data_IF_961611089628
#
_entry.id   IF_961611089628
#
_cell.length_a   1.000
_cell.length_b   1.000
_cell.length_c   1.000
_cell.angle_alpha   90.00
_cell.angle_beta   90.00
_cell.angle_gamma   90.00
#
_symmetry.space_group_name_H-M   'P 1'
#
loop_
_entity.id
_entity.type
_entity.pdbx_description
1 polymer ?
#
# COMPACT_ATOMS: atom_id res chain seq x y z
N UNK A 1 31.18 4.13 -2.06
CA UNK A 1 31.83 4.38 -0.82
C UNK A 1 30.78 3.28 -0.05
N UNK A 2 31.39 2.92 0.84
CA UNK A 2 30.66 1.61 1.94
C UNK A 2 30.38 2.42 3.34
N UNK A 3 29.16 1.98 3.80
CA UNK A 3 28.36 2.61 5.45
C UNK A 3 28.61 1.15 6.08
N UNK A 4 28.71 1.66 7.26
CA UNK A 4 28.52 0.27 7.95
C UNK A 4 27.69 0.80 9.27
N UNK A 5 26.68 0.58 9.78
CA UNK A 5 26.01 0.91 10.63
C UNK A 5 25.96 0.00 11.35
N UNK A 6 26.15 0.18 12.65
CA UNK A 6 26.62 -0.81 13.92
C UNK A 6 26.13 -0.44 15.38
N UNK A 7 25.97 -1.49 15.94
CA UNK A 7 25.06 -1.41 17.85
C UNK A 7 23.37 -1.09 17.47
N UNK A 8 23.06 -1.63 15.76
CA UNK A 8 21.51 -1.77 15.66
C UNK A 8 21.31 -2.82 17.09
N UNK A 9 19.42 -2.19 17.05
CA UNK A 9 18.86 -3.59 16.92
C UNK A 9 17.74 -3.74 15.83
N UNK A 10 18.55 -4.73 15.14
CA UNK A 10 18.07 -5.05 13.57
C UNK A 10 17.28 -6.14 13.48
N UNK A 11 16.03 -5.62 12.68
CA UNK A 11 15.22 -6.10 12.42
C UNK A 11 15.00 -6.05 10.95
N UNK A 12 15.63 -7.56 10.12
CA UNK A 12 15.71 -7.85 8.45
C UNK A 12 14.68 -7.75 7.76
N UNK A 13 13.34 -8.39 8.86
CA UNK A 13 12.13 -9.03 7.96
C UNK A 13 12.34 -10.31 6.98
N UNK A 14 12.94 -10.80 7.49
CA UNK A 14 12.92 -11.95 6.85
C UNK A 14 12.58 -13.10 7.70
N UNK A 15 12.29 -13.44 8.74
CA UNK A 15 11.55 -13.59 10.13
C UNK A 15 11.42 -12.85 11.01
N UNK A 16 10.55 -13.18 11.80
CA UNK A 16 10.08 -12.22 13.18
C UNK A 16 11.62 -12.14 14.39
N UNK A 17 12.60 -12.36 13.79
CA UNK A 17 13.91 -12.34 14.73
C UNK A 17 14.41 -11.12 14.59
N UNK A 18 15.18 -10.66 15.98
CA UNK A 18 15.93 -9.84 16.31
C UNK A 18 17.15 -10.17 16.70
N UNK A 19 18.12 -9.32 15.42
CA UNK A 19 19.69 -9.23 15.63
C UNK A 19 20.12 -8.13 16.92
N UNK A 20 20.40 -8.71 18.20
CA UNK A 20 20.83 -7.67 18.72
C UNK A 20 22.49 -7.02 18.45
N UNK A 21 22.68 -6.10 18.90
CA UNK A 21 24.04 -5.49 18.13
C UNK A 21 24.00 -5.71 17.08
N UNK A 22 23.01 -5.67 16.02
CA UNK A 22 22.96 -5.88 14.87
C UNK A 22 24.22 -5.01 13.77
N UNK A 23 24.75 -5.06 12.61
CA UNK A 23 25.27 -4.07 11.71
C UNK A 23 24.54 -4.38 10.15
N UNK A 24 24.59 -3.29 9.62
CA UNK A 24 24.27 -2.76 8.27
C UNK A 24 25.58 -2.94 7.56
N UNK A 25 25.57 -3.55 6.27
CA UNK A 25 26.84 -2.87 5.85
C UNK A 25 26.06 -2.32 4.43
N UNK A 26 26.02 -1.52 3.96
CA UNK A 26 26.01 -0.54 2.63
C UNK A 26 26.98 -0.18 1.26
N UNK A 27 26.44 -0.24 0.25
CA UNK A 27 27.50 -0.20 -0.60
C UNK A 27 26.42 0.08 -1.97
N UNK A 28 27.04 1.10 -2.18
CA UNK A 28 25.97 1.35 -3.45
C UNK A 28 24.97 1.63 -3.90
N UNK A 29 24.32 1.89 -2.40
CA UNK A 29 22.72 2.15 -2.72
C UNK A 29 21.65 0.90 -1.67
N UNK A 30 23.14 -0.80 -1.94
CA UNK A 30 22.60 -1.60 -2.31
C UNK A 30 22.96 -2.75 -0.05
N UNK A 31 22.37 -3.77 -0.12
CA UNK A 31 23.00 -3.83 1.15
C UNK A 31 24.02 -4.95 0.87
N UNK A 32 25.11 -5.27 1.34
CA UNK A 32 26.01 -6.04 0.96
C UNK A 32 25.69 -7.22 2.34
N UNK A 33 25.70 -6.52 3.32
CA UNK A 33 25.32 -7.36 4.69
C UNK A 33 24.53 -6.78 5.60
N UNK A 34 23.71 -7.93 6.53
CA UNK A 34 22.74 -7.65 7.17
C UNK A 34 22.96 -8.91 8.06
N UNK A 35 22.98 -8.65 9.77
CA UNK A 35 23.22 -9.58 10.65
C UNK A 35 24.20 -8.78 11.68
N UNK A 36 25.16 -10.25 12.34
CA UNK A 36 25.72 -10.47 13.67
C UNK A 36 27.15 -9.31 13.25
N UNK A 37 27.51 -8.61 13.70
CA UNK A 37 28.82 -8.05 13.98
C UNK A 37 29.99 -8.82 13.71
N UNK A 38 30.23 -10.27 14.28
CA UNK A 38 31.27 -11.29 14.32
C UNK A 38 31.68 -11.82 13.09
N UNK A 39 30.20 -11.79 12.20
CA UNK A 39 29.83 -12.37 10.93
C UNK A 39 30.69 -11.61 9.34
N UNK A 40 30.75 -10.44 9.82
CA UNK A 40 31.21 -9.29 8.95
C UNK A 40 32.95 -9.62 8.81
N UNK A 41 33.22 -9.86 7.43
CA UNK A 41 34.70 -9.91 7.17
C UNK A 41 35.59 -8.11 7.00
N UNK A 42 36.31 -8.14 8.28
CA UNK A 42 37.36 -6.59 8.44
C UNK A 42 37.51 -6.15 7.34
N UNK A 43 36.74 -4.79 6.95
CA UNK A 43 37.78 -4.10 5.84
C UNK A 43 37.22 -2.51 6.70
N UNK A 44 38.11 -1.30 5.68
CA UNK A 44 37.82 -0.44 6.57
C UNK A 44 36.50 0.65 5.59
N UNK A 45 35.39 0.84 6.73
CA UNK A 45 34.22 1.13 6.24
C UNK A 45 34.47 2.89 7.16
N UNK A 46 33.00 3.61 6.34
CA UNK A 46 32.63 4.58 7.49
C UNK A 46 31.44 4.09 8.46
N UNK A 47 32.06 4.84 9.64
CA UNK A 47 30.81 3.53 10.49
C UNK A 47 29.83 4.87 11.40
N UNK A 48 28.66 4.00 11.38
CA UNK A 48 27.53 5.19 11.99
C UNK A 48 27.30 4.32 13.41
N UNK A 49 27.72 4.81 14.41
CA UNK A 49 27.42 3.90 15.79
C UNK A 49 25.32 4.45 15.82
N UNK A 50 24.37 3.40 15.69
CA UNK A 50 23.17 3.61 16.21
C UNK A 50 22.61 3.93 17.31
N UNK A 51 23.58 3.55 18.16
CA UNK A 51 23.41 3.59 19.87
C UNK A 51 22.30 2.26 20.39
N UNK A 52 22.24 1.49 20.04
CA UNK A 52 21.04 0.68 20.41
C UNK A 52 20.06 0.67 19.93
N UNK A 53 19.71 1.78 18.21
CA UNK A 53 18.03 2.23 18.21
C UNK A 53 17.75 1.03 17.16
N UNK A 54 16.55 0.99 17.29
CA UNK A 54 15.41 -0.05 16.17
C UNK A 54 16.37 0.47 14.79
N UNK A 55 16.13 -1.26 13.81
CA UNK A 55 16.80 -0.49 11.93
C UNK A 55 15.91 -1.49 11.60
N UNK A 56 15.14 -0.93 10.81
CA UNK A 56 14.10 -2.08 10.11
C UNK A 56 14.06 -1.61 8.29
N UNK A 57 14.04 -2.61 7.30
CA UNK A 57 13.46 -1.92 6.20
C UNK A 57 12.70 -1.07 5.88
N UNK A 58 12.53 -0.19 4.85
CA UNK A 58 11.31 1.05 4.36
C UNK A 58 10.17 0.05 4.34
N UNK A 59 9.53 1.09 4.86
CA UNK A 59 7.51 0.42 4.57
C UNK A 59 7.44 0.69 3.08
N UNK A 60 6.36 0.09 2.94
CA UNK A 60 5.59 -0.05 1.70
C UNK A 60 3.89 0.36 1.50
N UNK A 61 3.55 1.27 1.31
CA UNK A 61 1.99 2.01 0.85
C UNK A 61 1.25 0.94 -0.30
N UNK A 62 0.64 0.11 -0.07
CA UNK A 62 -0.44 -0.77 -0.99
C UNK A 62 -1.09 -0.23 -1.59
N UNK A 63 -1.86 0.99 -0.68
CA UNK A 63 -3.04 1.44 -1.38
C UNK A 63 -3.00 2.85 -1.31
N UNK A 64 -2.12 3.39 -2.26
CA UNK A 64 -1.99 4.87 -2.22
C UNK A 64 -2.68 5.50 -3.49
N UNK A 65 -3.30 6.55 -2.88
CA UNK A 65 -3.87 7.44 -3.33
C UNK A 65 -3.27 8.84 -4.03
N UNK A 66 -1.68 9.05 -4.17
CA UNK A 66 -0.74 10.47 -3.70
C UNK A 66 -1.74 11.51 -4.51
N UNK A 67 -2.79 11.59 -5.47
CA UNK A 67 -2.84 12.83 -5.83
C UNK A 67 -4.67 13.35 -4.84
N UNK A 68 -4.78 12.59 -3.87
CA UNK A 68 -5.83 12.99 -2.97
C UNK A 68 -5.15 14.30 -2.43
N UNK A 69 -5.98 15.08 -1.56
CA UNK A 69 -5.62 16.51 -1.46
C UNK A 69 -6.26 16.18 0.60
N UNK A 70 -5.91 15.33 1.05
CA UNK A 70 -6.98 15.37 2.66
C UNK A 70 -8.06 16.24 2.24
N UNK A 71 -9.05 16.39 1.71
CA UNK A 71 -10.28 17.04 0.83
C UNK A 71 -11.31 15.69 1.78
N UNK A 72 -12.91 16.40 1.78
CA UNK A 72 -14.01 15.46 1.74
C UNK A 72 -13.68 14.01 1.20
N UNK A 73 -14.38 12.75 1.28
CA UNK A 73 -13.76 11.96 0.63
C UNK A 73 -15.35 12.35 -0.82
N UNK A 74 -15.90 13.24 -0.61
CA UNK A 74 -17.48 13.68 -1.66
C UNK A 74 -16.96 14.40 -2.32
N UNK A 75 -15.24 14.99 -2.19
CA UNK A 75 -14.78 16.02 -3.18
C UNK A 75 -13.78 15.35 -4.03
N UNK A 76 -13.46 14.31 -3.81
CA UNK A 76 -11.99 13.83 -4.43
C UNK A 76 -12.41 14.01 -5.98
N UNK A 77 -11.29 14.51 -6.11
CA UNK A 77 -11.19 15.08 -8.17
C UNK A 77 -12.03 16.27 -7.83
N UNK A 78 -12.30 17.24 -7.60
CA UNK A 78 -12.63 18.83 -7.91
C UNK A 78 -11.41 19.64 -8.25
N UNK A 79 -10.14 18.99 -7.52
CA UNK A 79 -9.01 19.67 -7.72
C UNK A 79 -8.76 19.50 -9.09
N UNK A 80 -8.45 20.74 -9.63
CA UNK A 80 -7.59 20.99 -11.10
C UNK A 80 -6.27 20.04 -11.25
N UNK A 81 -6.14 19.40 -12.62
CA UNK A 81 -4.83 18.66 -12.78
C UNK A 81 -3.54 19.35 -12.26
N UNK A 82 -3.10 20.98 -12.72
CA UNK A 82 -2.07 21.23 -11.95
C UNK A 82 -2.23 21.11 -9.87
N UNK A 83 -3.26 21.35 -9.65
CA UNK A 83 -3.64 21.81 -7.97
C UNK A 83 -3.15 20.30 -8.02
N UNK A 84 -3.67 18.72 -8.18
CA UNK A 84 -3.63 17.71 -7.94
C UNK A 84 -2.25 17.32 -8.02
N UNK A 85 -1.69 17.73 -9.27
CA UNK A 85 -0.06 17.62 -9.82
C UNK A 85 0.65 18.05 -8.48
N UNK A 86 0.80 19.52 -8.19
CA UNK A 86 1.22 19.60 -6.97
C UNK A 86 0.92 19.46 -5.54
N UNK A 87 0.05 18.92 -4.95
CA UNK A 87 -0.34 17.90 -4.30
C UNK A 87 0.20 16.51 -4.37
N UNK A 88 0.24 15.74 -5.25
CA UNK A 88 0.92 14.50 -5.49
C UNK A 88 2.07 14.58 -5.24
N UNK A 89 3.30 15.95 -5.40
CA UNK A 89 4.51 16.17 -5.13
C UNK A 89 4.90 16.17 -3.68
N UNK A 90 3.49 17.08 -3.29
CA UNK A 90 4.03 17.21 -1.26
C UNK A 90 3.66 15.92 -0.86
N UNK A 91 2.57 15.21 -1.17
CA UNK A 91 2.27 14.01 -0.86
C UNK A 91 3.49 12.73 -0.53
N UNK A 92 4.18 12.85 -1.89
CA UNK A 92 5.31 11.83 -1.84
C UNK A 92 6.08 11.79 -1.20
N UNK A 93 6.76 13.70 -0.50
CA UNK A 93 7.73 13.75 0.08
C UNK A 93 7.13 13.60 1.95
N UNK A 94 6.07 13.59 1.68
CA UNK A 94 5.69 13.44 3.37
C UNK A 94 5.39 11.71 3.65
N UNK A 95 5.01 10.92 2.45
CA UNK A 95 4.99 9.49 2.71
C UNK A 95 6.45 8.94 2.52
N UNK A 96 7.31 9.53 2.23
CA UNK A 96 8.61 8.85 2.41
C UNK A 96 9.36 9.40 3.75
N UNK A 97 8.94 10.70 4.00
CA UNK A 97 9.62 11.41 5.31
C UNK A 97 8.60 10.51 6.77
N UNK A 98 7.23 9.43 6.19
CA UNK A 98 6.83 8.60 7.17
C UNK A 98 7.49 7.39 7.23
N UNK A 99 8.40 7.04 6.34
CA UNK A 99 9.26 6.12 6.56
C UNK A 99 8.69 5.10 5.63
N UNK A 100 7.37 5.57 4.42
CA UNK A 100 7.00 4.01 3.25
C UNK A 100 8.19 5.06 1.95
N UNK A 101 9.08 3.79 1.95
CA UNK A 101 10.09 4.23 0.61
C UNK A 101 9.76 3.86 -0.47
N UNK A 102 8.29 3.07 -0.35
CA UNK A 102 7.90 1.92 -1.12
C UNK A 102 6.32 2.52 -1.67
N UNK A 103 5.89 2.46 -2.82
CA UNK A 103 4.31 2.48 -2.70
C UNK A 103 3.55 1.49 -3.70
N UNK A 104 2.70 1.73 -4.24
CA UNK A 104 1.56 0.61 -4.83
C UNK A 104 0.46 1.77 -5.58
N UNK A 105 0.78 2.95 -6.03
CA UNK A 105 -0.77 3.28 -6.63
C UNK A 105 -2.15 2.41 -6.92
N UNK A 106 -3.21 2.84 -6.18
CA UNK A 106 -4.79 2.31 -6.34
C UNK A 106 -5.64 3.19 -7.06
N UNK A 107 -5.15 3.74 -7.66
CA UNK A 107 -5.64 4.82 -8.35
C UNK A 107 -4.91 6.53 -8.58
N UNK A 108 -5.04 7.32 -9.90
CA UNK A 108 -4.84 8.74 -9.33
C UNK A 108 -5.67 9.59 -10.63
N UNK A 109 -6.01 10.64 -9.70
CA UNK A 109 -6.99 11.59 -10.53
C UNK A 109 -6.23 11.99 -12.03
N UNK A 110 -6.73 11.93 -12.89
CA UNK A 110 -5.82 12.68 -14.26
C UNK A 110 -4.58 11.37 -14.56
N UNK A 111 -4.20 10.71 -13.93
CA UNK A 111 -3.39 9.49 -14.42
C UNK A 111 -1.83 9.99 -13.46
N UNK A 112 -1.57 11.29 -13.37
CA UNK A 112 -0.69 11.78 -12.61
C UNK A 112 0.45 11.28 -11.94
N UNK A 113 0.16 9.94 -11.06
CA UNK A 113 1.03 9.24 -11.07
C UNK A 113 2.44 8.61 -11.81
N UNK A 114 1.62 8.53 -12.62
CA UNK A 114 2.89 8.48 -14.01
C UNK A 114 3.76 9.40 -13.53
N UNK A 115 3.27 10.68 -14.34
CA UNK A 115 4.29 11.45 -14.26
C UNK A 115 5.24 11.86 -12.97
N UNK A 116 4.62 11.77 -12.31
CA UNK A 116 4.96 11.61 -10.31
C UNK A 116 6.04 10.82 -9.92
N UNK A 117 5.99 9.66 -10.94
CA UNK A 117 6.64 8.36 -10.32
C UNK A 117 8.15 8.42 -11.40
N UNK A 118 8.26 9.06 -13.11
CA UNK A 118 8.91 9.36 -13.62
C UNK A 118 9.36 10.53 -13.04
N UNK A 119 9.27 11.65 -12.36
CA UNK A 119 10.15 12.71 -11.92
C UNK A 119 10.72 12.11 -11.05
N UNK A 120 10.41 11.48 -9.85
CA UNK A 120 10.98 10.08 -9.15
C UNK A 120 12.36 9.99 -9.53
N UNK A 121 11.99 8.40 -10.51
CA UNK A 121 13.03 7.62 -10.78
C UNK A 121 13.96 8.19 -12.18
N UNK A 122 13.95 10.18 -11.89
CA UNK A 122 14.75 10.65 -12.86
C UNK A 122 15.74 11.72 -11.20
N UNK A 123 14.96 11.45 -10.39
CA UNK A 123 15.65 12.23 -8.98
C UNK A 123 15.28 14.08 -9.24
N UNK A 124 14.15 14.29 -10.36
CA UNK A 124 13.49 15.25 -9.97
C UNK A 124 13.06 16.01 -9.02
N UNK A 125 12.38 15.14 -8.27
CA UNK A 125 11.68 15.37 -7.34
C UNK A 125 11.97 13.93 -6.05
N UNK A 126 11.91 14.40 -4.93
CA UNK A 126 11.81 13.09 -3.86
C UNK A 126 10.29 12.54 -3.19
N UNK A 127 10.55 10.88 -3.53
CA UNK A 127 9.22 10.35 -3.17
C UNK A 127 9.30 8.39 -3.33
N UNK A 128 8.72 8.04 -2.59
CA UNK A 128 8.90 6.94 -2.57
C UNK A 128 8.92 5.77 -3.94
N UNK A 129 9.50 4.85 -3.70
CA UNK A 129 9.40 3.74 -4.89
C UNK A 129 8.62 3.61 -5.58
N UNK A 130 7.55 4.25 -6.91
CA UNK A 130 6.22 4.25 -6.91
C UNK A 130 5.72 3.13 -7.80
N UNK A 131 4.57 2.11 -8.11
CA UNK A 131 4.48 1.77 -8.81
C UNK A 131 3.01 2.49 -9.43
N UNK A 132 3.06 2.77 -10.44
CA UNK A 132 1.90 4.38 -10.90
C UNK A 132 0.22 3.13 -11.34
N UNK A 133 -0.46 3.87 -11.43
CA UNK A 133 -1.90 2.76 -11.57
C UNK A 133 -2.46 3.44 -12.63
N UNK A 134 -2.38 5.01 -12.81
CA UNK A 134 -2.98 5.92 -13.75
C UNK A 134 -4.64 5.93 -13.21
N UNK A 135 -5.54 5.95 -14.09
CA UNK A 135 -6.98 6.20 -13.40
C UNK A 135 -7.63 5.06 -13.36
N UNK A 136 -8.49 4.71 -11.97
CA UNK A 136 -9.62 3.57 -11.92
C UNK A 136 -10.20 3.56 -13.45
N UNK A 137 -9.88 2.10 -13.26
CA UNK A 137 -11.60 1.62 -14.48
C UNK A 137 -12.63 1.25 -13.73
N UNK A 138 -13.84 2.03 -13.85
CA UNK A 138 -14.80 1.71 -13.55
C UNK A 138 -15.89 1.18 -14.67
N UNK A 139 -16.87 1.09 -14.58
CA UNK A 139 -18.54 0.57 -15.49
C UNK A 139 -18.91 1.51 -14.89
N UNK A 140 -20.12 2.26 -15.82
CA UNK A 140 -21.38 3.35 -16.16
C UNK A 140 -22.37 2.77 -14.81
N UNK A 141 -22.36 3.55 -13.89
CA UNK A 141 -23.19 3.40 -12.36
C UNK A 141 -22.34 2.62 -11.32
N UNK A 142 -21.27 2.91 -11.31
CA UNK A 142 -20.45 2.23 -10.55
C UNK A 142 -20.07 3.32 -9.35
N UNK A 143 -19.16 2.70 -8.33
CA UNK A 143 -19.01 3.63 -7.53
C UNK A 143 -17.81 4.95 -8.07
N UNK A 144 -16.95 4.87 -9.11
CA UNK A 144 -15.93 5.45 -9.63
C UNK A 144 -16.75 6.55 -10.86
N UNK A 145 -17.93 6.40 -11.08
CA UNK A 145 -19.00 7.34 -12.22
C UNK A 145 -19.35 8.17 -11.73
N UNK A 146 -18.32 8.92 -11.49
CA UNK A 146 -18.27 10.59 -11.30
C UNK A 146 -17.18 11.52 -11.51
N UNK A 147 -17.62 12.28 -12.24
CA UNK A 147 -16.78 13.75 -12.67
C UNK A 147 -15.67 13.74 -11.89
N UNK A 148 -14.64 14.16 -12.32
CA UNK A 148 -13.16 14.75 -11.46
C UNK A 148 -12.09 14.03 -11.77
N UNK A 149 -12.38 12.65 -12.63
CA UNK A 149 -10.64 12.90 -13.36
C UNK A 149 -10.25 11.45 -12.71
N UNK A 150 -10.48 10.68 -11.71
CA UNK A 150 -10.13 9.64 -10.71
C UNK A 150 -10.07 8.39 -11.63
N UNK A 151 -11.36 8.21 -12.95
CA UNK A 151 -11.83 7.31 -13.50
C UNK A 151 -11.70 7.19 -14.94
N UNK A 152 -11.66 6.19 -15.30
CA UNK A 152 -12.10 6.00 -16.84
C UNK A 152 -13.23 4.87 -17.29
N UNK A 153 -14.22 5.15 -17.29
CA UNK A 153 -15.23 4.26 -17.32
C UNK A 153 -15.40 3.52 -19.03
N UNK A 154 -15.86 2.27 -18.53
CA UNK A 154 -15.76 1.28 -19.86
C UNK A 154 -16.67 0.02 -19.85
N UNK A 155 -17.52 0.14 -20.58
CA UNK A 155 -18.66 -0.93 -20.94
C UNK A 155 -18.49 -1.97 -21.47
N UNK A 156 -18.54 -3.11 -21.44
CA UNK A 156 -18.57 -4.67 -22.73
C UNK A 156 -16.94 -4.56 -22.69
N UNK A 157 -16.52 -6.36 -22.65
CA UNK A 157 -15.28 -6.61 -22.98
C UNK A 157 -14.38 -5.66 -23.60
N UNK A 158 -14.97 -5.27 -24.89
CA UNK A 158 -13.65 -4.55 -25.98
C UNK A 158 -13.49 -3.04 -25.13
N UNK A 159 -14.24 -2.09 -24.84
CA UNK A 159 -13.85 -1.20 -24.16
C UNK A 159 -13.23 -1.06 -23.27
N UNK A 160 -13.25 -1.99 -22.32
CA UNK A 160 -12.47 -2.35 -20.94
C UNK A 160 -11.10 -2.83 -21.62
N UNK A 161 -10.83 -3.58 -23.12
CA UNK A 161 -9.25 -3.88 -23.36
C UNK A 161 -8.99 -2.39 -23.91
N UNK A 162 -9.58 -1.96 -24.96
CA UNK A 162 -9.76 -0.57 -25.03
C UNK A 162 -8.62 0.58 -24.03
N UNK A 163 -9.37 0.45 -23.07
CA UNK A 163 -9.15 1.38 -21.55
C UNK A 163 -7.96 0.81 -21.24
N UNK A 164 -7.68 -0.23 -20.91
CA UNK A 164 -6.39 -0.96 -20.73
C UNK A 164 -5.42 -0.82 -21.42
N UNK A 165 -5.40 -0.55 -22.75
CA UNK A 165 -4.53 -0.27 -23.64
C UNK A 165 -3.76 1.34 -23.76
N UNK A 166 -4.91 1.88 -23.54
CA UNK A 166 -4.60 3.54 -23.72
C UNK A 166 -4.02 3.07 -21.89
N UNK A 167 -4.16 3.11 -20.74
CA UNK A 167 -3.60 2.99 -19.38
C UNK A 167 -2.02 2.35 -20.20
N UNK A 168 -1.96 1.79 -20.21
CA UNK A 168 -0.41 1.13 -20.81
C UNK A 168 0.24 2.04 -21.89
N UNK A 169 -0.50 3.20 -22.87
CA UNK A 169 0.20 3.55 -23.70
C UNK A 169 0.44 5.04 -22.55
N UNK A 170 -0.46 5.43 -21.38
CA UNK A 170 0.47 6.18 -20.69
C UNK A 170 1.65 5.66 -19.78
N UNK A 171 1.48 4.99 -19.68
CA UNK A 171 2.75 4.20 -18.90
C UNK A 171 2.93 3.39 -17.69
N UNK A 172 1.29 3.14 -17.33
CA UNK A 172 1.37 2.51 -15.60
C UNK A 172 1.90 1.23 -15.76
N UNK A 173 1.96 0.89 -14.49
CA UNK A 173 2.63 -0.06 -14.07
C UNK A 173 1.67 -1.55 -13.88
N UNK A 174 0.73 -1.14 -13.53
CA UNK A 174 -0.63 -1.83 -12.79
C UNK A 174 -1.58 -1.04 -13.20
N UNK A 175 -3.11 -1.93 -13.34
CA UNK A 175 -4.43 -1.60 -14.01
C UNK A 175 -4.97 -1.96 -12.48
N UNK A 176 -5.83 -0.75 -12.21
CA UNK A 176 -6.73 -0.93 -11.14
C UNK A 176 -8.22 -0.99 -11.73
N UNK A 177 -8.93 -1.72 -11.45
CA UNK A 177 -10.52 -1.80 -11.47
C UNK A 177 -11.14 -2.35 -10.41
N UNK A 178 -12.61 -1.49 -10.59
CA UNK A 178 -13.41 -1.28 -9.21
C UNK A 178 -14.82 -2.14 -9.82
N UNK A 179 -14.38 -3.57 -9.14
CA UNK A 179 -15.32 -4.46 -9.25
C UNK A 179 -16.90 -4.43 -8.04
N UNK A 180 -17.00 -4.44 -7.29
CA UNK A 180 -18.30 -3.94 -6.60
C UNK A 180 -17.81 -2.92 -5.77
N UNK A 181 -19.09 -2.19 -5.66
CA UNK A 181 -19.26 -1.23 -4.42
C UNK A 181 -18.68 -0.74 -2.95
N UNK A 182 -19.11 0.21 -2.55
CA UNK A 182 -18.88 0.03 -1.36
C UNK A 182 -20.14 1.06 -0.15
N UNK A 183 -19.97 1.03 1.08
CA UNK A 183 -21.23 1.06 2.38
C UNK A 183 -21.50 2.74 1.95
N UNK A 184 -20.70 3.64 1.18
CA UNK A 184 -20.67 4.97 1.17
C UNK A 184 -21.83 4.90 0.29
N UNK A 185 -21.92 4.52 -0.68
CA UNK A 185 -22.64 4.46 -2.07
C UNK A 185 -23.91 3.83 -1.57
N UNK A 186 -25.27 3.92 -1.59
CA UNK A 186 -26.07 3.27 -1.72
C UNK A 186 -27.09 2.68 -2.94
N UNK A 187 -26.16 3.02 -4.05
CA UNK A 187 -26.41 2.74 -5.35
C UNK A 187 -26.06 1.69 -6.11
N UNK A 188 -24.56 1.78 -5.46
CA UNK A 188 -23.45 0.79 -5.69
C UNK A 188 -23.15 -0.01 -4.06
N UNK A 189 -23.52 -0.78 -3.66
CA UNK A 189 -23.08 -1.40 -2.11
C UNK A 189 -22.20 -2.35 -2.43
N UNK A 190 -21.04 -2.75 -1.24
CA UNK A 190 -21.15 -3.70 -1.24
C UNK A 190 -21.39 -5.50 -2.09
N UNK A 191 -21.13 -5.91 -2.44
CA UNK A 191 -21.87 -7.16 -3.37
C UNK A 191 -22.29 -6.79 -4.87
N UNK A 192 -22.70 -5.60 -5.12
CA UNK A 192 -23.34 -5.17 -6.52
C UNK A 192 -22.42 -5.01 -6.98
N UNK A 193 -21.98 -5.99 -7.93
CA UNK A 193 -20.90 -6.36 -9.15
C UNK A 193 -21.20 -5.71 -9.79
N UNK A 194 -19.88 -4.40 -10.24
CA UNK A 194 -20.00 -3.21 -11.57
C UNK A 194 -19.63 -3.54 -12.66
N UNK A 195 -18.84 -5.25 -12.39
CA UNK A 195 -18.42 -5.56 -13.57
C UNK A 195 -19.04 -7.23 -14.01
N UNK A 196 -19.00 -7.31 -15.28
CA UNK A 196 -19.25 -8.77 -15.96
C UNK A 196 -18.14 -9.79 -15.76
N UNK A 197 -18.37 -11.10 -15.64
CA UNK A 197 -16.84 -12.34 -15.41
C UNK A 197 -16.39 -11.67 -17.07
N UNK A 198 -16.49 -11.44 -18.15
CA UNK A 198 -16.01 -11.04 -19.43
C UNK A 198 -15.32 -9.68 -19.26
N UNK A 199 -15.44 -8.98 -18.94
CA UNK A 199 -15.43 -7.41 -18.52
C UNK A 199 -13.67 -7.74 -17.36
N UNK A 200 -13.92 -8.02 -16.55
CA UNK A 200 -13.02 -8.62 -15.51
C UNK A 200 -11.42 -9.93 -16.67
N UNK A 201 -12.52 -10.40 -17.12
CA UNK A 201 -11.37 -11.60 -17.53
C UNK A 201 -10.37 -10.54 -18.83
N UNK A 202 -11.32 -9.55 -19.69
CA UNK A 202 -10.89 -8.52 -20.88
C UNK A 202 -10.02 -7.80 -20.10
N UNK A 203 -10.30 -7.38 -19.12
CA UNK A 203 -9.07 -6.33 -18.14
C UNK A 203 -7.88 -6.95 -17.91
N UNK A 204 -7.71 -8.19 -17.28
CA UNK A 204 -6.90 -8.90 -16.71
C UNK A 204 -6.15 -9.74 -17.75
N UNK A 205 -6.59 -10.24 -19.02
CA UNK A 205 -5.97 -10.56 -19.74
C UNK A 205 -5.37 -10.06 -20.73
N UNK A 206 -5.55 -8.47 -21.00
CA UNK A 206 -5.11 -7.34 -21.87
C UNK A 206 -3.58 -6.95 -21.27
N UNK A 207 -3.76 -6.85 -19.82
CA UNK A 207 -3.06 -6.10 -18.79
C UNK A 207 -1.63 -7.22 -18.99
N UNK A 208 -2.25 -8.44 -18.53
CA UNK A 208 -1.06 -9.73 -18.82
C UNK A 208 -0.26 -9.61 -19.75
N UNK A 209 -0.77 -9.87 -20.83
CA UNK A 209 -0.51 -9.72 -22.34
C UNK A 209 0.76 -8.54 -22.45
N UNK A 210 0.62 -7.43 -21.68
CA UNK A 210 1.81 -5.95 -21.43
C UNK A 210 2.48 -6.54 -20.57
N UNK A 211 2.46 -7.29 -19.79
CA UNK A 211 3.72 -7.10 -18.46
C UNK A 211 2.88 -6.35 -17.47
N UNK A 212 1.58 -5.74 -17.38
CA UNK A 212 1.19 -5.11 -16.32
C UNK A 212 0.14 -6.23 -15.42
N UNK A 213 0.63 -5.82 -13.56
CA UNK A 213 -0.07 -5.99 -13.29
C UNK A 213 -1.49 -5.53 -12.85
N UNK A 214 -2.82 -6.33 -12.54
CA UNK A 214 -4.04 -5.85 -11.86
C UNK A 214 -4.08 -5.71 -10.70
N UNK A 215 -4.58 -4.38 -10.17
CA UNK A 215 -5.44 -4.54 -9.11
C UNK A 215 -6.29 -4.48 -8.76
N UNK A 216 -7.74 -4.56 -7.97
CA UNK A 216 -9.21 -4.35 -7.81
C UNK A 216 -9.29 -3.87 -6.14
N UNK A 217 -10.28 -3.34 -6.47
CA UNK A 217 -11.59 -3.07 -5.65
C UNK A 217 -12.12 -3.88 -5.50
N UNK A 218 -12.47 -4.91 -4.68
CA UNK A 218 -13.42 -6.27 -4.14
C UNK A 218 -13.91 -6.64 -2.79
N UNK A 219 -14.98 -6.14 -2.43
CA UNK A 219 -15.16 -5.87 -0.82
C UNK A 219 -15.99 -7.69 -0.55
N UNK A 220 -16.62 -7.54 -1.46
CA UNK A 220 -17.68 -8.93 -1.50
C UNK A 220 -17.14 -10.19 -1.75
N UNK A 221 -17.02 -11.34 -1.34
CA UNK A 221 -17.18 -12.80 -1.58
C UNK A 221 -17.37 -13.61 -2.89
N UNK A 222 -18.52 -13.02 -3.72
CA UNK A 222 -18.60 -12.77 -5.44
C UNK A 222 -17.52 -11.82 -6.15
N UNK A 223 -17.06 -10.44 -5.74
CA UNK A 223 -16.06 -9.69 -6.13
C UNK A 223 -14.82 -10.04 -6.18
N UNK A 224 -14.32 -10.60 -4.96
CA UNK A 224 -13.20 -11.60 -4.80
C UNK A 224 -13.09 -13.33 -5.70
N UNK A 225 -14.15 -13.85 -5.48
CA UNK A 225 -13.98 -14.86 -6.37
C UNK A 225 -13.45 -14.34 -8.08
N UNK A 226 -15.32 -13.39 -8.46
CA UNK A 226 -14.35 -12.83 -9.46
C UNK A 226 -13.13 -12.53 -10.13
N UNK A 227 -12.50 -11.66 -9.38
CA UNK A 227 -10.63 -11.04 -9.39
C UNK A 227 -9.68 -12.50 -9.40
N UNK A 228 -9.97 -13.19 -8.28
CA UNK A 228 -9.38 -14.60 -8.50
C UNK A 228 -9.34 -15.27 -9.30
N UNK A 229 -10.60 -15.38 -9.83
CA UNK A 229 -10.76 -16.01 -11.33
C UNK A 229 -10.67 -15.63 -13.07
N UNK A 230 -10.57 -14.64 -12.75
CA UNK A 230 -9.76 -13.55 -13.66
C UNK A 230 -8.50 -13.78 -13.83
N UNK A 231 -7.77 -13.89 -12.68
CA UNK A 231 -6.39 -13.96 -12.70
C UNK A 231 -5.66 -12.45 -11.87
N UNK A 232 -6.63 -11.89 -11.45
CA UNK A 232 -5.93 -10.26 -10.65
C UNK A 232 -5.14 -10.15 -9.73
N UNK A 233 -4.11 -9.58 -9.58
CA UNK A 233 -2.77 -9.55 -8.57
C UNK A 233 -2.97 -9.27 -7.16
N UNK A 234 -3.79 -8.00 -6.80
CA UNK A 234 -3.81 -7.47 -5.88
C UNK A 234 -5.27 -6.95 -5.79
N UNK A 235 -5.67 -7.55 -4.57
CA UNK A 235 -7.20 -7.38 -4.12
C UNK A 235 -6.70 -5.88 -3.11
N UNK A 236 -7.96 -5.32 -2.96
CA UNK A 236 -8.30 -3.90 -1.77
C UNK A 236 -9.17 -4.66 -1.35
N UNK A 237 -9.07 -4.53 0.14
CA UNK A 237 -10.81 -4.53 1.27
C UNK A 237 -10.36 -6.18 1.17
N UNK A 238 -11.44 -7.16 0.65
CA UNK A 238 -12.05 -8.36 0.93
C UNK A 238 -12.74 -8.57 2.16
N UNK A 239 -13.47 -8.00 2.56
CA UNK A 239 -14.17 -7.62 3.73
C UNK A 239 -14.88 -8.60 4.04
N UNK A 240 -16.28 -8.99 3.24
CA UNK A 240 -17.24 -10.22 3.80
C UNK A 240 -16.53 -11.76 2.55
N UNK A 241 -16.02 -12.33 3.82
CA UNK A 241 -15.30 -13.74 3.00
C UNK A 241 -15.65 -14.96 3.04
N UNK A 242 -16.56 -15.44 2.60
CA UNK A 242 -16.92 -16.76 3.45
C UNK A 242 -15.93 -17.88 2.70
N UNK A 243 -16.10 -19.06 3.29
CA UNK A 243 -15.32 -19.95 3.27
C UNK A 243 -14.93 -21.11 1.75
N UNK A 244 -15.62 -20.68 1.10
CA UNK A 244 -15.24 -21.29 -0.29
C UNK A 244 -14.79 -19.98 -0.86
N UNK A 245 -14.42 -19.14 -1.04
CA UNK A 245 -14.04 -17.94 -1.37
C UNK A 245 -12.39 -17.94 -0.62
N UNK A 246 -12.53 -18.50 0.86
CA UNK A 246 -10.69 -18.45 1.10
C UNK A 246 -10.74 -19.34 1.16
N UNK A 247 -10.96 -20.66 0.58
CA UNK A 247 -10.56 -21.88 -0.32
C UNK A 247 -9.98 -21.59 -1.67
N UNK A 248 -10.44 -20.82 -2.27
CA UNK A 248 -10.26 -20.22 -3.52
C UNK A 248 -8.72 -19.32 -3.85
N UNK A 249 -9.08 -18.32 -3.03
CA UNK A 249 -7.83 -17.61 -2.06
C UNK A 249 -6.27 -18.89 -2.17
N UNK A 250 -6.79 -19.94 -1.08
CA UNK A 250 -5.72 -20.63 -0.79
C UNK A 250 -4.52 -21.32 -1.87
N UNK A 251 -5.44 -21.51 -2.91
CA UNK A 251 -5.19 -22.45 -4.33
C UNK A 251 -4.32 -21.07 -5.45
N UNK A 252 -4.52 -19.75 -4.64
CA UNK A 252 -3.74 -19.04 -5.31
C UNK A 252 -2.95 -18.10 -4.57
N UNK A 253 -2.64 -18.91 -3.18
CA UNK A 253 -1.88 -17.87 -2.14
C UNK A 253 -0.29 -17.28 -2.82
N UNK A 254 0.29 -18.44 -3.67
CA UNK A 254 1.39 -17.82 -4.08
C UNK A 254 1.37 -16.53 -4.87
N UNK A 255 0.54 -16.20 -5.98
CA UNK A 255 0.80 -15.09 -6.49
C UNK A 255 0.16 -13.43 -5.98
N UNK A 256 -1.25 -13.83 -4.88
CA UNK A 256 -2.42 -13.23 -4.51
C UNK A 256 -1.68 -12.17 -3.24
N UNK A 257 -2.19 -10.91 -3.39
CA UNK A 257 -1.94 -9.76 -1.88
C UNK A 257 -3.29 -9.30 -1.45
N UNK A 258 -3.33 -9.21 -0.59
CA UNK A 258 -4.50 -8.76 0.12
C UNK A 258 -4.29 -7.78 1.03
N UNK A 259 -4.39 -6.76 0.74
CA UNK A 259 -4.90 -5.18 1.68
C UNK A 259 -6.14 -4.86 2.24
N UNK A 260 -6.55 -5.11 3.46
CA UNK A 260 -8.05 -4.90 3.72
C UNK A 260 -8.42 -3.29 3.86
N UNK A 261 -7.27 -2.55 3.99
CA UNK A 261 -7.59 -1.50 4.45
C UNK A 261 -8.75 -0.97 5.00
N UNK A 262 -8.20 -1.06 6.38
CA UNK A 262 -9.19 -1.25 7.16
C UNK A 262 -9.07 0.00 8.02
N UNK A 263 -8.27 1.11 7.66
CA UNK A 263 -8.25 2.26 8.46
C UNK A 263 -9.37 3.43 7.80
N UNK A 264 -9.45 3.24 6.40
CA UNK A 264 -10.70 3.88 6.10
C UNK A 264 -12.57 3.76 6.99
N UNK A 265 -12.82 2.38 7.13
CA UNK A 265 -13.43 2.07 7.70
C UNK A 265 -13.87 2.73 9.06
N UNK A 266 -12.43 2.51 10.17
CA UNK A 266 -12.03 2.69 11.27
C UNK A 266 -12.40 4.19 11.36
N UNK A 267 -11.74 4.74 10.53
CA UNK A 267 -11.52 6.39 10.73
C UNK A 267 -13.10 7.51 10.23
N UNK A 268 -13.47 6.17 9.08
CA UNK A 268 -15.29 6.75 8.72
C UNK A 268 -15.96 7.00 10.16
N UNK A 269 -16.23 5.46 10.21
CA UNK A 269 -16.96 5.55 11.41
C UNK A 269 -16.71 6.40 13.15
N UNK A 270 -15.47 6.42 13.24
CA UNK A 270 -14.98 7.67 14.30
C UNK A 270 -15.14 8.80 13.71
N UNK A 271 -15.11 9.84 12.56
CA UNK A 271 -14.83 10.48 12.90
C UNK A 271 -15.86 11.17 11.78
N UNK A 272 -17.03 10.25 11.72
CA UNK A 272 -18.10 10.79 10.45
C UNK A 272 -18.69 12.47 11.08
N UNK A 273 -18.71 12.30 12.14
CA UNK A 273 -19.29 13.84 12.50
C UNK A 273 -18.37 15.80 11.87
N UNK A 274 -17.14 15.01 11.68
CA UNK A 274 -16.57 16.10 11.18
C UNK A 274 -16.72 16.57 9.68
N UNK A 275 -17.40 15.35 9.07
CA UNK A 275 -17.66 15.44 7.87
C UNK A 275 -19.58 15.96 7.51
N UNK A 276 -19.79 16.40 8.88
CA UNK A 276 -21.20 17.08 9.07
C UNK A 276 -22.47 15.81 8.88
N UNK A 277 -21.80 14.34 8.48
CA UNK A 277 -22.63 13.05 8.91
C UNK A 277 -22.84 12.83 10.20
N UNK A 278 -23.90 12.33 10.73
CA UNK A 278 -24.51 11.61 11.81
C UNK A 278 -23.62 9.83 12.16
N UNK A 279 -23.88 10.00 13.12
CA UNK A 279 -23.12 8.40 13.89
C UNK A 279 -24.35 7.15 13.26
N UNK A 280 -25.11 7.66 13.18
CA UNK A 280 -26.81 7.20 13.03
C UNK A 280 -26.86 6.68 11.51
N UNK A 281 -26.05 7.79 10.98
CA UNK A 281 -26.51 7.23 9.07
C UNK A 281 -25.03 6.46 9.16
N UNK A 282 -23.88 6.62 9.72
CA UNK A 282 -22.92 5.87 9.28
C UNK A 282 -23.04 4.10 9.83
N UNK A 283 -23.85 4.10 10.94
CA UNK A 283 -24.38 3.05 11.59
C UNK A 283 -25.10 2.36 10.39
N UNK A 284 -26.14 3.17 10.10
CA UNK A 284 -27.11 2.62 8.94
C UNK A 284 -27.06 2.48 7.67
N UNK A 285 -25.58 2.53 6.94
CA UNK A 285 -24.51 2.14 6.06
C UNK A 285 -24.51 1.04 6.90
N UNK A 286 -24.43 0.69 7.91
CA UNK A 286 -23.57 -1.20 7.85
C UNK A 286 -21.89 -1.02 8.13
N UNK A 287 -21.46 0.12 8.58
CA UNK A 287 -19.48 -0.20 8.82
C UNK A 287 -19.25 -0.82 10.26
N UNK A 288 -20.40 -0.76 10.82
CA UNK A 288 -19.83 -1.43 12.64
C UNK A 288 -19.85 -2.95 11.67
N UNK A 289 -20.59 -3.42 10.95
CA UNK A 289 -21.21 -5.09 10.32
C UNK A 289 -19.61 -5.17 9.53
N UNK A 290 -19.52 -4.10 8.77
CA UNK A 290 -18.29 -4.33 7.61
C UNK A 290 -16.74 -4.53 8.75
N UNK A 291 -16.07 -3.78 9.88
CA UNK A 291 -15.27 -3.73 10.52
C UNK A 291 -15.44 -5.28 11.07
N UNK A 292 -16.05 -5.67 11.61
CA UNK A 292 -16.60 -7.23 12.34
C UNK A 292 -15.68 -8.44 11.11
N UNK A 293 -16.49 -7.95 10.03
CA UNK A 293 -16.53 -8.83 8.62
C UNK A 293 -14.92 -8.37 8.29
N UNK A 294 -14.20 -7.72 8.28
CA UNK A 294 -13.02 -7.21 8.10
C UNK A 294 -12.36 -8.26 8.81
N UNK A 295 -12.59 -7.66 10.08
CA UNK A 295 -11.63 -8.81 11.36
C UNK A 295 -11.94 -10.37 10.57
N UNK A 296 -12.69 -10.70 11.03
CA UNK A 296 -13.18 -12.16 11.16
C UNK A 296 -12.61 -13.05 9.44
N UNK A 297 -12.67 -11.90 8.54
CA UNK A 297 -12.15 -12.15 7.27
C UNK A 297 -10.43 -12.24 7.34
N UNK A 298 -10.09 -11.43 7.97
CA UNK A 298 -8.28 -11.11 7.93
C UNK A 298 -8.01 -12.22 9.04
N UNK A 299 -8.89 -12.75 9.97
CA UNK A 299 -8.20 -13.74 10.87
C UNK A 299 -8.71 -14.95 10.16
N UNK A 300 -9.46 -15.71 8.92
CA UNK A 300 -9.24 -16.81 8.31
C UNK A 300 -8.31 -16.66 7.07
N UNK A 301 -8.24 -15.26 6.22
CA UNK A 301 -6.52 -15.05 5.53
C UNK A 301 -5.23 -15.54 6.62
N UNK A 302 -4.94 -14.84 7.91
CA UNK A 302 -3.91 -15.37 7.94
C UNK A 302 -4.28 -16.82 8.53
N UNK A 303 -4.83 -17.74 9.23
CA UNK A 303 -5.04 -19.11 9.23
C UNK A 303 -4.48 -19.56 8.18
N UNK A 304 -4.68 -18.84 6.58
CA UNK A 304 -4.89 -19.70 5.54
C UNK A 304 -3.43 -19.35 5.11
N UNK A 305 -2.86 -18.75 5.27
CA UNK A 305 -1.04 -17.97 4.72
C UNK A 305 -1.08 -17.15 4.21
N UNK A 306 -2.73 -17.18 3.74
CA UNK A 306 -2.35 -15.77 2.50
C UNK A 306 -1.55 -14.58 2.86
N UNK A 307 -0.85 -14.17 2.11
CA UNK A 307 0.08 -12.28 2.05
C UNK A 307 -1.14 -11.46 2.25
N UNK A 308 -0.82 -10.84 3.22
CA UNK A 308 -1.79 -9.43 3.88
C UNK A 308 -0.71 -8.52 3.83
N UNK A 309 -0.87 -7.22 3.01
CA UNK A 309 -0.48 -6.05 2.92
C UNK A 309 -0.78 -5.00 4.18
N UNK A 310 -0.30 -4.29 4.31
CA UNK A 310 -0.50 -2.72 4.40
C UNK A 310 -1.09 -1.38 3.50
N UNK A 311 -2.28 -0.99 3.69
CA UNK A 311 -2.68 0.38 2.54
C UNK A 311 -3.79 0.41 3.09
N UNK A 312 -4.43 1.61 3.85
CA UNK A 312 -5.27 2.09 4.34
C UNK A 312 -6.09 3.02 3.51
N UNK A 313 -5.87 3.66 2.26
CA UNK A 313 -6.74 3.84 1.64
C UNK A 313 -6.55 5.56 2.22
N UNK A 314 -5.28 6.39 2.22
CA UNK A 314 -5.08 7.15 2.66
C UNK A 314 -5.43 8.56 1.72
N UNK A 315 -5.52 9.75 2.04
CA UNK A 315 -5.25 10.94 1.60
C UNK A 315 -6.85 11.57 1.35
N UNK A 316 -7.57 11.94 2.51
CA UNK A 316 -8.73 12.24 2.51
C UNK A 316 -9.02 12.64 3.92
N UNK A 317 -10.07 13.57 4.33
CA UNK A 317 -9.89 14.29 5.80
C UNK A 317 -9.79 13.78 7.10
N UNK A 318 -10.12 12.24 7.11
CA UNK A 318 -10.23 11.72 8.28
C UNK A 318 -9.44 10.57 8.47
N UNK A 319 -8.75 10.27 7.13
CA UNK A 319 -7.36 9.53 6.94
C UNK A 319 -6.60 10.29 6.16
N UNK A 320 -5.87 11.37 6.67
CA UNK A 320 -5.29 12.51 5.99
C UNK A 320 -3.37 11.67 5.46
N UNK A 321 -2.45 11.97 4.48
CA UNK A 321 -1.19 11.83 4.50
C UNK A 321 -0.63 11.82 5.35
N UNK A 322 0.22 10.88 5.86
CA UNK A 322 1.36 11.42 6.72
C UNK A 322 1.16 10.26 7.67
N UNK A 323 -0.34 9.57 7.75
CA UNK A 323 -0.57 9.00 8.96
C UNK A 323 -0.88 7.61 8.64
N UNK A 324 -0.08 7.04 7.15
CA UNK A 324 0.07 5.66 6.95
C UNK A 324 0.54 4.62 8.05
N UNK A 325 0.98 4.74 8.62
CA UNK A 325 1.72 3.92 10.18
C UNK A 325 0.31 3.59 11.28
N UNK A 326 -0.93 3.97 11.21
CA UNK A 326 -1.93 4.04 11.81
C UNK A 326 -2.26 2.71 11.37
N UNK A 327 -1.94 2.51 10.04
CA UNK A 327 -2.68 0.82 9.91
C UNK A 327 -2.11 -0.35 10.54
N UNK A 328 -0.55 0.34 10.69
CA UNK A 328 0.23 -1.38 11.88
C UNK A 328 -0.43 -1.09 12.95
N UNK A 329 -0.88 0.04 13.57
CA UNK A 329 -1.83 -0.15 15.06
C UNK A 329 -2.91 -1.33 15.14
N UNK A 330 -3.73 -0.67 14.17
CA UNK A 330 -4.79 -1.49 13.22
C UNK A 330 -4.71 -2.76 13.01
N UNK A 331 -3.21 -3.48 12.31
CA UNK A 331 -2.91 -4.70 12.30
C UNK A 331 -3.14 -5.60 13.96
N UNK A 332 -2.38 -4.59 14.82
CA UNK A 332 -2.15 -5.42 16.61
C UNK A 332 -3.36 -5.16 16.83
N UNK A 333 -4.12 -4.14 16.85
CA UNK A 333 -5.24 -4.10 17.59
C UNK A 333 -6.44 -5.24 17.08
N UNK A 334 -6.79 -4.72 16.22
CA UNK A 334 -7.99 -5.48 15.49
C UNK A 334 -7.95 -6.94 15.38
N UNK A 335 -6.72 -6.98 14.19
CA UNK A 335 -6.55 -8.52 13.61
C UNK A 335 -5.95 -9.35 14.53
N UNK A 336 -4.81 -9.00 15.90
CA UNK A 336 -4.60 -9.78 16.76
C UNK A 336 -2.99 -10.15 16.17
N UNK A 337 -2.23 -9.24 15.36
CA UNK A 337 -1.02 -9.29 15.04
C UNK A 337 0.02 -9.26 16.17
N UNK A 338 1.20 -9.58 15.76
CA UNK A 338 2.10 -9.09 16.41
C UNK A 338 2.81 -7.93 15.97
N UNK A 339 3.17 -7.19 16.32
CA UNK A 339 4.40 -6.51 15.87
C UNK A 339 4.85 -6.56 14.81
N UNK A 340 5.84 -7.71 15.29
CA UNK A 340 6.81 -8.07 13.74
C UNK A 340 6.18 -8.79 13.04
N UNK A 341 4.56 -9.36 13.17
CA UNK A 341 3.55 -9.72 11.88
C UNK A 341 3.48 -8.26 10.91
N UNK A 342 3.17 -7.50 11.99
CA UNK A 342 2.20 -5.94 11.34
C UNK A 342 3.37 -5.43 10.00
N UNK A 343 4.65 -5.49 10.89
CA UNK A 343 5.57 -5.10 10.11
C UNK A 343 6.11 -5.77 8.87
N UNK A 344 6.18 -7.05 8.87
CA UNK A 344 6.55 -7.98 7.89
C UNK A 344 5.34 -7.60 6.74
N UNK A 345 4.18 -7.28 7.21
CA UNK A 345 2.94 -6.91 6.28
C UNK A 345 3.25 -5.73 5.64
N UNK A 346 3.55 -4.46 6.14
CA UNK A 346 4.38 -3.52 5.83
C UNK A 346 5.48 -3.63 5.20
N UNK A 347 6.45 -4.39 4.90
CA UNK A 347 8.34 -4.39 4.77
C UNK A 347 8.14 -5.56 3.38
N UNK A 348 8.53 -6.98 3.93
CA UNK A 348 8.47 -7.80 2.90
C UNK A 348 7.23 -7.98 1.79
N UNK A 349 6.27 -7.99 2.79
CA UNK A 349 5.19 -8.58 1.68
C UNK A 349 4.68 -7.39 0.70
N UNK A 350 4.66 -6.23 1.35
CA UNK A 350 4.50 -4.62 0.64
C UNK A 350 5.64 -4.89 -0.74
N UNK A 351 7.12 -4.87 -0.07
CA UNK A 351 7.91 -4.57 -1.16
C UNK A 351 7.58 -5.75 -2.58
N UNK A 352 7.08 -7.26 -2.29
CA UNK A 352 6.77 -8.20 -3.02
C UNK A 352 5.93 -7.92 -3.80
N UNK A 353 4.88 -6.93 -3.71
CA UNK A 353 4.58 -6.24 -4.66
C UNK A 353 4.84 -5.60 -5.84
N UNK A 354 6.11 -4.35 -5.27
CA UNK A 354 7.21 -4.27 -6.40
C UNK A 354 7.70 -5.33 -7.11
N UNK A 355 8.62 -5.69 -6.10
CA UNK A 355 9.78 -6.29 -7.01
C UNK A 355 9.45 -7.89 -6.28
N UNK A 356 8.70 -8.71 -7.41
CA UNK A 356 8.61 -10.52 -6.90
C UNK A 356 10.26 -11.11 -6.28
N UNK A 357 11.03 -10.22 -7.06
CA UNK A 357 12.59 -10.90 -6.82
C UNK A 357 13.02 -10.64 -5.21
N UNK A 358 12.19 -9.70 -4.20
CA UNK A 358 12.04 -9.56 -3.03
C UNK A 358 13.82 -8.62 -2.77
N UNK A 359 13.91 -8.29 -3.28
CA UNK A 359 14.81 -6.61 -3.00
C UNK A 359 14.35 -5.82 -2.48
N UNK A 360 13.13 -5.81 -2.25
CA UNK A 360 12.45 -4.40 -1.83
C UNK A 360 12.09 -5.12 -0.53
N UNK A 361 12.19 -4.18 0.63
CA UNK A 361 11.05 -4.61 2.11
C UNK A 361 11.68 -5.61 3.09
N UNK A 362 13.56 -5.80 2.34
CA UNK A 362 14.02 -6.83 3.31
C UNK A 362 15.47 -6.19 3.49
N UNK A 363 16.25 -6.53 4.43
CA UNK A 363 17.41 -6.16 4.38
C UNK A 363 18.23 -7.64 4.59
N UNK A 364 18.38 -8.00 3.61
CA UNK A 364 19.29 -9.16 3.18
C UNK A 364 20.53 -8.58 2.05
N UNK A 365 21.56 -9.32 1.90
CA UNK A 365 22.22 -9.24 0.81
C UNK A 365 21.48 -9.43 -0.60
N UNK A 366 22.20 -7.95 -1.10
CA UNK A 366 21.54 -8.12 -2.61
C UNK A 366 20.03 -6.70 -2.48
N UNK A 367 19.39 -6.70 -0.98
CA UNK A 367 18.17 -5.82 -0.93
C UNK A 367 19.06 -4.21 -1.37
N UNK A 368 17.92 -3.40 -1.69
CA UNK A 368 18.08 -1.77 -1.88
C UNK A 368 18.25 -1.58 -0.51
N UNK A 369 19.03 -0.58 -0.34
CA UNK A 369 19.35 0.10 0.96
C UNK A 369 18.43 1.16 1.32
N UNK A 370 17.56 0.37 1.41
CA UNK A 370 16.02 1.19 2.28
C UNK A 370 15.68 0.84 3.27
N UNK A 371 15.48 1.59 4.72
CA UNK A 371 15.78 1.24 5.82
C UNK A 371 15.13 2.51 6.97
N UNK A 372 14.94 2.15 7.62
CA UNK A 372 14.65 3.09 8.72
C UNK A 372 15.33 3.18 9.80
N UNK A 373 15.66 3.80 10.74
CA UNK A 373 16.04 3.94 11.54
C UNK A 373 15.06 4.83 13.21
N UNK A 374 14.80 3.80 13.92
CA UNK A 374 13.82 4.40 14.70
C UNK A 374 14.33 5.05 16.20
N UNK A 375 14.05 5.59 16.81
CA UNK A 375 13.90 6.10 18.13
C UNK A 375 12.98 5.37 19.15
N UNK A 376 13.17 4.35 19.59
CA UNK A 376 11.96 3.42 20.31
C UNK A 376 12.52 2.12 19.40
N UNK A 377 11.65 1.24 19.99
CA UNK A 377 11.06 -0.28 19.76
C UNK A 377 9.55 -0.47 18.89
N UNK A 378 9.45 -0.43 17.89
CA UNK A 378 7.94 -0.67 17.45
C UNK A 378 7.65 -2.10 17.84
N UNK A 379 8.09 -3.08 18.54
CA UNK A 379 7.71 -4.45 18.39
C UNK A 379 7.51 -4.63 20.32
N UNK A 380 7.69 -3.21 20.85
CA UNK A 380 7.15 -3.32 22.12
C UNK A 380 5.96 -2.01 21.87
N UNK A 381 6.09 -0.95 21.40
CA UNK A 381 4.88 -0.32 20.92
C UNK A 381 5.29 0.59 19.54
N UNK A 382 4.04 -0.21 18.71
CA UNK A 382 4.33 0.16 17.34
C UNK A 382 3.78 1.04 16.83
N UNK A 383 3.31 2.22 17.86
CA UNK A 383 2.76 3.58 17.61
C UNK A 383 3.98 4.61 17.20
N UNK A 384 5.06 4.07 18.04
CA UNK A 384 5.63 4.76 17.80
C UNK A 384 6.80 5.23 16.46
N UNK A 385 5.76 4.26 15.12
CA UNK A 385 6.45 4.41 13.86
C UNK A 385 5.19 5.53 13.58
N UNK A 386 4.14 6.16 14.15
CA UNK A 386 3.51 7.24 13.82
C UNK A 386 4.11 9.00 14.26
N UNK A 387 5.27 8.42 14.60
CA UNK A 387 5.89 9.51 15.05
C UNK A 387 7.33 9.86 14.40
N UNK A 388 6.49 11.00 13.37
CA UNK A 388 7.91 10.63 12.22
C UNK A 388 8.95 11.78 12.85
N UNK A 389 9.48 12.66 14.20
CA UNK A 389 10.20 12.75 14.77
C UNK A 389 11.27 11.94 14.90
N UNK A 390 11.02 11.00 15.28
CA UNK A 390 11.50 9.55 15.29
C UNK A 390 12.14 8.58 14.47
N UNK A 391 11.83 9.34 13.60
CA UNK A 391 12.49 7.99 12.11
C UNK A 391 13.10 8.92 11.54
N UNK A 392 14.59 8.31 11.62
CA UNK A 392 15.65 8.56 10.37
C UNK A 392 15.43 8.05 9.37
N UNK A 393 14.93 8.01 7.76
CA UNK A 393 14.66 7.50 6.63
C UNK A 393 15.82 7.55 5.77
N UNK A 394 16.40 5.98 5.14
CA UNK A 394 16.90 6.07 4.20
C UNK A 394 16.72 5.71 3.28
N UNK A 395 17.22 6.10 2.16
CA UNK A 395 16.66 5.66 0.12
C UNK A 395 17.84 5.34 -0.24
N UNK A 396 18.17 4.34 -0.76
CA UNK A 396 19.22 3.75 -0.99
C UNK A 396 20.84 4.01 -0.66
N UNK A 397 20.48 4.08 0.55
CA UNK A 397 21.75 4.37 1.50
C UNK A 397 21.96 5.18 2.36
N UNK A 398 20.88 6.66 1.68
CA UNK A 398 21.30 7.97 1.77
C UNK A 398 20.00 8.23 2.39
N UNK A 399 20.46 9.51 3.54
CA UNK A 399 19.45 9.93 4.91
C UNK A 399 18.84 10.77 3.91
N UNK A 400 17.58 10.44 4.05
CA UNK A 400 16.06 11.58 3.45
C UNK A 400 16.20 12.75 4.31
N UNK A 401 16.34 14.27 3.95
CA UNK A 401 16.25 15.25 4.60
C UNK A 401 14.89 15.16 4.99
N UNK A 402 14.86 16.05 6.56
CA UNK A 402 13.46 15.89 6.82
C UNK A 402 13.14 17.28 6.39
N UNK A 403 13.38 17.76 6.14
CA UNK A 403 12.75 19.94 5.73
C UNK A 403 12.19 19.05 4.84
N UNK A 404 10.68 19.61 4.40
CA UNK A 404 10.15 20.08 3.59
C UNK A 404 10.70 20.98 2.33
N UNK A 405 11.87 21.22 1.96
CA UNK A 405 12.78 22.47 1.23
C UNK A 405 12.17 21.93 -0.31
#
# INVERSE_FOLDING_TARGET
MSTLFTNARLFTAESEDIIDRGVLLIEDGSVRFAGNAKELKSSTHHVIDLGGKFLMPGMTETHAHLSFDDSSPFSIGDSSVEQATITAVGNARLMLNAGFTSAVSFGSTYGIDVALRNAINTGKIRGPRLMAAGRDLGATASNVDFDGGLSQIADGPWAVRKAVREQRRLGVDVVKIFIDGEAINPTNPPGELSFTNEEVIAAVDEAHRRNLKVACHARSSAAVRQAVNAGVDFIGHANYLDDETVALLVEHRERIFIGPAIAWEVQYLAQCESLGISRHTVQAQGYEAEIDATIASVEKLRAAGIKLVVGGDYGISIAPHGSYAKDLEYFVDLFSMSPAEAIICATKNGGLMLDPAGTIGTLRSGSVADFIVVDGDPLQDITVLQNLDKLDVYQAGSLVPKALD
#
